data_IF_225249269850
#
_entry.id   IF_225249269850
#
_cell.length_a   1.000
_cell.length_b   1.000
_cell.length_c   1.000
_cell.angle_alpha   90.00
_cell.angle_beta   90.00
_cell.angle_gamma   90.00
#
_symmetry.space_group_name_H-M   'P 1'
#
loop_
_entity.id
_entity.type
_entity.pdbx_description
1 polymer ?
#
# COMPACT_ATOMS: atom_id res chain seq x y z
N UNK A 1 26.81 10.23 13.01
CA UNK A 1 26.60 9.02 13.03
C UNK A 1 24.85 9.47 13.77
N UNK A 2 24.01 8.84 12.65
CA UNK A 2 22.66 9.63 12.81
C UNK A 2 22.14 8.71 14.39
N UNK A 3 21.67 8.83 15.50
CA UNK A 3 21.30 8.02 16.59
C UNK A 3 19.73 7.47 15.70
N UNK A 4 19.31 7.74 14.85
CA UNK A 4 18.26 6.66 14.39
C UNK A 4 18.16 5.90 14.35
N UNK A 5 19.47 5.07 13.83
CA UNK A 5 19.47 3.56 12.90
C UNK A 5 19.69 2.67 14.74
N UNK A 6 19.99 3.46 15.81
CA UNK A 6 20.57 2.64 16.64
C UNK A 6 19.17 2.60 18.13
N UNK A 7 18.16 3.32 17.83
CA UNK A 7 16.81 3.23 19.05
C UNK A 7 15.56 3.17 17.58
N UNK A 8 15.28 3.58 16.43
CA UNK A 8 14.28 2.79 15.73
C UNK A 8 13.84 1.33 15.11
N UNK A 9 14.61 0.18 15.45
CA UNK A 9 14.45 -0.92 15.69
C UNK A 9 13.73 -1.50 17.01
N UNK A 10 13.66 -0.72 17.67
CA UNK A 10 13.12 -1.16 19.44
C UNK A 10 12.16 -0.37 19.70
N UNK A 11 11.85 0.97 18.77
CA UNK A 11 11.11 1.31 18.99
C UNK A 11 9.53 1.19 18.12
N UNK A 12 9.75 1.25 16.86
CA UNK A 12 8.48 0.40 15.66
C UNK A 12 8.18 -0.39 16.31
N UNK A 13 8.70 -1.71 16.97
CA UNK A 13 7.81 -2.82 17.01
C UNK A 13 6.66 -2.01 18.19
N UNK A 14 6.69 -1.60 19.13
CA UNK A 14 6.36 -1.19 20.28
C UNK A 14 4.54 -0.32 19.75
N UNK A 15 5.36 1.10 18.52
CA UNK A 15 4.67 1.53 18.00
C UNK A 15 3.50 0.97 17.43
N UNK A 16 4.12 -0.69 16.29
CA UNK A 16 3.41 -1.45 15.93
C UNK A 16 2.53 -1.73 16.71
N UNK A 17 2.83 -2.53 17.95
CA UNK A 17 2.09 -3.15 18.72
C UNK A 17 0.80 -2.31 19.40
N UNK A 18 0.99 -1.03 19.79
CA UNK A 18 0.38 -0.10 20.50
C UNK A 18 -0.35 0.04 19.13
N UNK A 19 -0.62 0.76 17.90
CA UNK A 19 -1.63 0.55 16.78
C UNK A 19 -2.34 -0.57 16.69
N UNK A 20 -1.98 -1.68 16.69
CA UNK A 20 -2.85 -2.93 16.70
C UNK A 20 -3.46 -2.75 17.49
N UNK A 21 -3.67 -2.55 18.72
CA UNK A 21 -4.26 -2.86 19.78
C UNK A 21 -5.37 -1.33 19.84
N UNK A 22 -5.11 -0.24 19.54
CA UNK A 22 -5.93 0.64 19.73
C UNK A 22 -6.87 1.30 18.27
N UNK A 23 -6.04 0.92 16.67
CA UNK A 23 -6.77 1.38 15.58
C UNK A 23 -7.46 0.25 15.25
N UNK A 24 -8.87 0.73 14.85
CA UNK A 24 -9.74 -0.65 14.16
C UNK A 24 -9.20 -1.27 12.47
N UNK A 25 -9.89 -2.36 12.44
CA UNK A 25 -9.18 -3.13 11.61
C UNK A 25 -8.53 -2.15 10.28
N UNK A 26 -7.60 -1.96 9.83
CA UNK A 26 -7.72 -1.30 8.40
C UNK A 26 -7.69 -2.46 7.14
N UNK A 27 -8.70 -2.18 6.27
CA UNK A 27 -8.83 -3.06 5.20
C UNK A 27 -8.01 -1.77 4.06
N UNK A 28 -6.78 -2.76 3.36
CA UNK A 28 -6.01 -2.09 1.98
C UNK A 28 -5.86 -3.33 0.91
N UNK A 29 -5.61 -2.32 0.05
CA UNK A 29 -5.66 -2.94 -1.68
C UNK A 29 -4.28 -2.89 -2.25
N UNK A 30 -4.05 -3.82 -3.09
CA UNK A 30 -3.14 -3.79 -3.76
C UNK A 30 -3.44 -3.76 -6.04
N UNK A 31 -3.00 -3.05 -6.38
CA UNK A 31 -2.99 -2.83 -7.64
C UNK A 31 -2.06 -4.03 -8.17
N UNK A 32 -2.56 -5.18 -8.58
CA UNK A 32 -1.78 -5.79 -10.11
C UNK A 32 -1.99 -5.44 -11.66
N UNK A 33 -1.34 -4.57 -12.26
CA UNK A 33 -1.06 -3.96 -13.53
C UNK A 33 0.36 -4.80 -14.36
N UNK A 34 -0.78 -5.43 -15.16
CA UNK A 34 0.25 -6.14 -16.45
C UNK A 34 -0.22 -5.44 -17.82
N UNK A 35 0.92 -5.22 -18.24
CA UNK A 35 1.39 -4.94 -19.78
C UNK A 35 1.01 -5.98 -20.58
N UNK A 36 0.85 -5.58 -22.26
CA UNK A 36 0.61 -6.79 -23.14
C UNK A 36 1.44 -8.14 -23.09
N UNK A 37 2.99 -7.82 -22.68
CA UNK A 37 4.19 -8.15 -22.72
C UNK A 37 4.08 -9.06 -21.41
N UNK A 38 2.34 -8.91 -20.09
CA UNK A 38 2.82 -9.76 -18.93
C UNK A 38 3.99 -9.14 -18.26
N UNK A 39 4.02 -7.94 -18.39
CA UNK A 39 5.25 -7.15 -16.83
C UNK A 39 4.26 -6.73 -16.10
N UNK A 40 5.25 -6.79 -14.90
CA UNK A 40 4.09 -5.84 -13.79
C UNK A 40 4.98 -4.51 -13.54
N UNK A 41 3.80 -3.95 -13.09
CA UNK A 41 3.73 -2.43 -12.67
C UNK A 41 4.07 -2.31 -10.93
N UNK A 42 5.24 -1.71 -10.39
CA UNK A 42 5.82 -1.78 -9.72
C UNK A 42 6.15 -0.67 -9.30
N UNK A 43 6.33 -0.10 -7.63
CA UNK A 43 6.49 1.10 -7.07
C UNK A 43 7.39 0.99 -6.42
N UNK A 44 8.85 1.95 -6.35
CA UNK A 44 9.44 2.29 -5.24
C UNK A 44 9.43 3.37 -4.37
N UNK A 45 9.12 3.34 -2.99
CA UNK A 45 8.71 4.22 -2.47
C UNK A 45 9.51 5.18 -1.77
N UNK A 46 9.72 6.39 -1.30
CA UNK A 46 10.58 6.69 -0.82
C UNK A 46 11.11 6.32 0.59
N UNK A 47 10.18 6.35 1.42
CA UNK A 47 9.92 5.63 2.78
C UNK A 47 10.20 3.87 2.87
N UNK A 48 9.98 3.26 2.11
CA UNK A 48 10.70 1.79 2.23
C UNK A 48 11.41 1.49 0.85
N UNK A 49 12.35 0.97 1.60
CA UNK A 49 13.35 0.23 0.57
C UNK A 49 12.85 -1.39 0.06
N UNK A 50 12.83 -1.34 -1.35
CA UNK A 50 12.38 -2.17 -2.29
C UNK A 50 10.91 -2.01 -3.40
N UNK A 51 10.64 -2.83 -4.04
CA UNK A 51 9.53 -2.52 -5.22
C UNK A 51 8.19 -3.22 -4.99
N UNK A 52 7.24 -2.93 -4.73
CA UNK A 52 5.90 -2.58 -4.32
C UNK A 52 5.04 -2.71 -5.57
N UNK A 53 3.62 -3.33 -4.99
CA UNK A 53 2.42 -2.62 -5.93
C UNK A 53 2.31 -1.85 -5.27
N UNK A 54 1.44 -1.28 -6.30
CA UNK A 54 0.90 0.30 -6.07
C UNK A 54 -0.45 -0.21 -5.23
N UNK A 55 -1.17 1.15 -4.25
CA UNK A 55 -1.92 0.90 -3.60
C UNK A 55 -2.08 0.77 -2.38
N UNK A 56 -3.04 1.41 -1.51
CA UNK A 56 -3.05 1.81 0.08
C UNK A 56 -4.29 1.70 0.88
N UNK A 57 -4.19 2.10 1.71
CA UNK A 57 -5.76 1.70 3.00
C UNK A 57 -6.91 2.45 2.30
N UNK A 58 -7.98 1.14 2.83
CA UNK A 58 -9.34 1.97 2.10
C UNK A 58 -10.07 3.04 3.52
N UNK A 59 -10.36 4.06 2.90
CA UNK A 59 -10.57 5.27 3.79
C UNK A 59 -12.38 4.21 4.61
N UNK A 60 -11.99 5.07 5.80
CA UNK A 60 -13.82 4.67 6.37
C UNK A 60 -15.16 5.39 5.43
N UNK A 61 -15.87 4.29 5.32
CA UNK A 61 -16.77 4.32 4.35
C UNK A 61 -16.82 4.30 2.72
N UNK A 62 -15.48 3.98 2.39
CA UNK A 62 -15.06 4.00 1.28
C UNK A 62 -14.79 2.75 0.68
N UNK A 63 -16.09 2.41 -0.60
CA UNK A 63 -15.48 1.19 -1.07
C UNK A 63 -14.32 0.15 -1.79
N UNK A 64 -13.91 -0.75 -1.83
CA UNK A 64 -12.46 -0.95 -1.69
C UNK A 64 -12.19 -0.76 -2.98
N UNK A 65 -13.02 -1.10 -3.92
CA UNK A 65 -12.88 -0.28 -5.31
C UNK A 65 -12.14 1.03 -6.03
N UNK A 66 -12.97 2.35 -5.03
CA UNK A 66 -12.94 3.22 -5.22
C UNK A 66 -11.52 3.63 -4.33
N UNK A 67 -11.44 3.08 -3.58
CA UNK A 67 -9.94 3.15 -2.67
C UNK A 67 -8.82 3.20 -3.63
N UNK A 68 -8.61 1.38 -4.08
CA UNK A 68 -7.82 0.86 -4.98
C UNK A 68 -7.63 2.08 -6.75
N UNK A 69 -8.91 2.79 -6.89
CA UNK A 69 -8.40 3.59 -8.06
C UNK A 69 -8.30 4.61 -7.71
N UNK A 70 -8.25 5.15 -6.68
CA UNK A 70 -7.44 6.93 -5.96
C UNK A 70 -6.17 6.37 -5.83
N UNK A 71 -5.85 5.39 -5.19
CA UNK A 71 -4.26 5.09 -4.98
C UNK A 71 -3.69 4.63 -6.34
N UNK A 72 -4.25 3.96 -7.58
CA UNK A 72 -3.76 3.85 -8.58
C UNK A 72 -3.24 5.31 -9.09
N UNK A 73 -3.89 5.96 -9.35
CA UNK A 73 -4.25 7.36 -10.08
C UNK A 73 -2.91 7.93 -9.11
N UNK A 74 -3.19 8.49 -7.52
CA UNK A 74 -2.04 8.68 -6.91
C UNK A 74 -0.41 8.23 -7.01
N UNK A 75 -0.41 6.94 -6.85
CA UNK A 75 0.94 6.29 -6.68
C UNK A 75 1.27 5.78 -7.88
N UNK A 76 0.82 6.01 -9.31
CA UNK A 76 1.31 5.07 -10.14
C UNK A 76 0.89 6.15 -11.68
N UNK A 77 -0.32 6.88 -11.64
CA UNK A 77 -0.68 7.85 -12.90
C UNK A 77 -1.62 6.63 -13.53
N UNK A 78 -2.05 5.83 -13.31
CA UNK A 78 -3.01 4.63 -13.77
C UNK A 78 -4.22 4.72 -13.62
N UNK A 79 -5.02 5.06 -14.42
CA UNK A 79 -6.57 4.94 -14.98
C UNK A 79 -7.15 3.36 -15.03
N UNK A 80 -7.89 3.49 -13.94
CA UNK A 80 -8.38 2.36 -14.50
C UNK A 80 -9.35 1.91 -15.42
N UNK A 81 -9.66 1.48 -16.81
CA UNK A 81 -10.37 1.15 -18.06
C UNK A 81 -11.14 0.25 -17.36
N UNK A 82 -12.01 -0.59 -16.71
CA UNK A 82 -12.25 -1.68 -16.33
C UNK A 82 -12.47 -1.82 -15.25
N UNK A 83 -13.75 -2.64 -14.64
CA UNK A 83 -13.90 -3.28 -12.86
C UNK A 83 -12.46 -4.24 -12.51
N UNK A 84 -11.57 -3.68 -11.09
CA UNK A 84 -10.56 -4.79 -11.00
C UNK A 84 -10.92 -6.11 -10.71
N UNK A 85 -10.27 -7.18 -10.99
CA UNK A 85 -10.79 -8.54 -10.31
C UNK A 85 -9.60 -9.08 -8.99
N UNK A 86 -10.86 -9.40 -8.05
CA UNK A 86 -10.24 -10.08 -7.07
C UNK A 86 -8.91 -11.00 -7.17
N UNK A 87 -7.84 -10.77 -6.75
CA UNK A 87 -6.87 -11.86 -7.14
C UNK A 87 -6.53 -12.66 -6.25
N UNK A 88 -6.35 -12.11 -5.02
CA UNK A 88 -6.20 -12.33 -3.66
C UNK A 88 -6.76 -11.84 -2.46
N UNK A 89 -6.55 -12.15 -1.20
CA UNK A 89 -6.77 -12.01 -0.13
C UNK A 89 -5.99 -12.26 1.00
#
# INVERSE_FOLDING_TARGET
MSWRRRVEPFARPIFHARARLSRGLTLGGRGLVTDAEGRVLLIEHTYSKGWYMPGGGVERGEAAEAALAREMLEEAGVVLTERPKLASV
#
